data_IF_618256043735
#
_entry.id   IF_618256043735
#
_cell.length_a   1.000
_cell.length_b   1.000
_cell.length_c   1.000
_cell.angle_alpha   90.00
_cell.angle_beta   90.00
_cell.angle_gamma   90.00
#
_symmetry.space_group_name_H-M   'P 1'
#
loop_
_entity.id
_entity.type
_entity.pdbx_description
1 polymer ?
#
# COMPACT_ATOMS: atom_id res chain seq x y z
N UNK A 1 -22.29 -13.57 23.84
CA UNK A 1 -21.93 -12.26 23.45
C UNK A 1 -21.58 -11.65 22.23
N UNK A 2 -22.34 -11.88 21.49
CA UNK A 2 -21.27 -11.12 19.83
C UNK A 2 -20.91 -10.03 20.33
N UNK A 3 -19.51 -9.38 20.29
CA UNK A 3 -19.29 -8.29 20.05
C UNK A 3 -19.44 -7.16 19.06
N UNK A 4 -20.13 -6.61 18.82
CA UNK A 4 -20.45 -5.54 17.77
C UNK A 4 -19.26 -4.75 17.41
N UNK A 5 -18.46 -5.20 16.20
CA UNK A 5 -17.54 -3.80 16.00
C UNK A 5 -17.83 -3.31 15.81
N UNK A 6 -18.04 -2.05 16.63
CA UNK A 6 -18.64 -0.56 15.63
C UNK A 6 -17.77 -0.72 15.00
N UNK A 7 -18.49 0.20 13.72
CA UNK A 7 -18.18 0.61 12.29
C UNK A 7 -17.70 1.75 12.45
N UNK A 8 -16.09 1.71 12.60
CA UNK A 8 -15.41 3.09 12.51
C UNK A 8 -15.00 3.42 11.27
N UNK A 9 -15.13 4.66 10.58
CA UNK A 9 -14.66 5.36 9.38
C UNK A 9 -13.33 5.07 8.73
N UNK A 10 -12.94 4.67 7.64
CA UNK A 10 -11.54 4.56 7.29
C UNK A 10 -10.42 5.67 7.94
N UNK A 11 -11.15 6.96 7.61
CA UNK A 11 -10.82 8.31 8.39
C UNK A 11 -10.24 8.28 9.67
N UNK A 12 -10.91 8.13 10.45
CA UNK A 12 -11.56 8.03 12.01
C UNK A 12 -10.23 6.90 12.58
N UNK A 13 -9.79 6.22 11.46
CA UNK A 13 -9.02 4.59 11.64
C UNK A 13 -7.80 5.42 11.78
N UNK A 14 -7.83 6.05 10.62
CA UNK A 14 -6.22 6.47 10.17
C UNK A 14 -5.65 7.86 10.57
N UNK A 15 -6.80 8.94 11.70
CA UNK A 15 -6.46 9.72 12.17
C UNK A 15 -5.59 9.15 13.66
N UNK A 16 -7.17 8.67 14.17
CA UNK A 16 -6.26 7.57 15.52
C UNK A 16 -4.67 7.00 15.21
N UNK A 17 -4.63 6.11 14.66
CA UNK A 17 -3.20 5.67 14.12
C UNK A 17 -2.63 6.39 14.04
N UNK A 18 -2.37 7.96 13.48
CA UNK A 18 -2.10 8.95 12.83
C UNK A 18 -1.02 9.36 14.81
N UNK A 19 -2.12 10.17 15.06
CA UNK A 19 -2.64 10.40 16.59
C UNK A 19 -1.70 9.61 17.71
N UNK A 20 -1.82 8.31 17.72
CA UNK A 20 -1.09 7.20 18.57
C UNK A 20 0.56 7.25 17.90
N UNK A 21 0.75 7.23 16.81
CA UNK A 21 2.30 7.14 16.13
C UNK A 21 3.02 8.94 16.20
N UNK A 22 2.29 9.38 16.29
CA UNK A 22 2.85 10.95 16.99
C UNK A 22 3.36 11.27 18.16
N UNK A 23 2.17 10.66 18.91
CA UNK A 23 2.16 10.53 20.34
C UNK A 23 3.54 9.82 21.28
N UNK A 24 3.45 8.63 20.33
CA UNK A 24 4.82 7.29 21.35
C UNK A 24 6.36 7.59 20.51
N UNK A 25 6.11 7.87 19.30
CA UNK A 25 7.52 8.49 18.76
C UNK A 25 8.61 9.19 19.05
N UNK A 26 9.16 8.32 19.73
CA UNK A 26 10.26 9.94 20.40
C UNK A 26 11.79 10.48 19.06
N UNK A 27 11.16 10.20 18.35
CA UNK A 27 12.02 10.47 17.37
C UNK A 27 13.60 10.19 17.35
N UNK A 28 14.13 9.30 18.09
CA UNK A 28 14.91 8.71 18.16
C UNK A 28 16.05 8.04 17.00
N UNK A 29 15.41 7.44 15.73
CA UNK A 29 16.26 7.25 14.55
C UNK A 29 16.31 5.94 14.48
N UNK A 30 16.31 4.98 15.57
CA UNK A 30 17.18 3.65 15.47
C UNK A 30 16.22 3.19 13.88
N UNK A 31 14.73 3.13 13.43
CA UNK A 31 14.26 2.90 12.43
C UNK A 31 15.11 3.14 11.32
N UNK A 32 15.60 4.20 11.35
CA UNK A 32 16.63 4.88 9.58
C UNK A 32 17.77 3.81 9.86
N UNK A 33 18.38 3.61 10.85
CA UNK A 33 19.87 3.74 11.53
C UNK A 33 19.87 1.86 10.46
N UNK A 34 18.43 0.72 10.82
CA UNK A 34 18.49 -0.33 10.03
C UNK A 34 17.41 -0.16 9.02
N UNK A 35 17.64 0.58 8.76
CA UNK A 35 16.92 0.46 7.32
C UNK A 35 17.83 0.09 6.32
N UNK A 36 17.84 -0.70 5.06
CA UNK A 36 18.50 -1.05 4.28
C UNK A 36 18.53 -0.03 2.67
N UNK A 37 17.04 0.66 3.13
CA UNK A 37 17.61 1.90 2.10
C UNK A 37 18.03 2.98 2.45
N UNK A 38 18.85 3.42 3.30
CA UNK A 38 19.28 4.42 4.06
C UNK A 38 20.78 4.49 3.43
N UNK A 39 21.43 3.61 2.74
CA UNK A 39 22.84 3.50 2.33
C UNK A 39 22.57 4.38 0.80
N UNK A 40 21.40 4.45 0.29
CA UNK A 40 20.46 5.17 -1.31
C UNK A 40 20.29 6.47 -1.35
N UNK A 41 20.37 6.82 0.14
CA UNK A 41 19.51 8.05 0.46
C UNK A 41 21.09 9.18 0.54
N UNK A 42 20.96 10.43 1.26
CA UNK A 42 21.86 11.24 1.83
C UNK A 42 21.67 11.69 3.00
N UNK A 43 21.17 10.45 3.81
CA UNK A 43 21.25 10.31 5.16
C UNK A 43 22.19 10.25 5.62
N UNK A 44 23.07 11.14 6.67
CA UNK A 44 24.48 11.12 7.36
C UNK A 44 24.41 10.41 8.55
N UNK A 45 25.38 9.62 8.56
CA UNK A 45 25.49 9.18 10.32
C UNK A 45 25.07 10.14 11.28
N UNK A 46 24.48 9.99 12.25
CA UNK A 46 23.92 10.82 13.41
C UNK A 46 22.64 12.08 12.94
N UNK A 47 22.35 11.35 11.51
CA UNK A 47 20.76 12.77 11.07
C UNK A 47 19.33 11.94 10.78
N UNK A 48 19.70 10.55 11.58
CA UNK A 48 18.42 9.88 12.01
C UNK A 48 17.70 10.30 12.20
N UNK A 49 17.74 10.87 13.79
CA UNK A 49 16.45 11.96 14.75
C UNK A 49 16.29 12.67 13.85
N UNK A 50 17.07 13.44 12.64
CA UNK A 50 16.10 14.73 12.30
C UNK A 50 15.56 14.09 10.70
N UNK A 51 15.71 13.15 10.10
CA UNK A 51 14.95 12.47 9.36
C UNK A 51 13.29 12.08 9.87
N UNK A 52 13.52 11.20 10.99
CA UNK A 52 12.29 10.93 12.21
C UNK A 52 11.65 12.21 12.12
N UNK A 53 12.03 13.39 12.76
CA UNK A 53 11.63 14.76 13.14
C UNK A 53 10.52 15.09 12.26
N UNK A 54 11.53 15.31 10.46
CA UNK A 54 10.59 15.78 9.65
C UNK A 54 9.75 15.12 9.24
N UNK A 55 9.32 13.71 9.15
CA UNK A 55 8.21 12.60 9.19
C UNK A 55 6.80 13.38 9.97
N UNK A 56 7.51 13.68 11.39
CA UNK A 56 6.94 13.37 12.30
C UNK A 56 6.16 14.58 12.32
N UNK A 57 7.14 15.89 11.69
CA UNK A 57 6.12 16.89 11.26
C UNK A 57 5.44 17.17 10.34
N UNK A 58 5.44 16.27 9.24
CA UNK A 58 4.40 16.28 8.18
C UNK A 58 3.38 15.45 8.93
N UNK A 59 3.18 14.06 9.85
CA UNK A 59 1.97 13.75 10.74
C UNK A 59 1.52 14.78 11.43
N UNK A 60 2.35 15.50 12.38
CA UNK A 60 1.00 16.50 13.17
C UNK A 60 0.43 17.78 12.36
N UNK A 61 0.89 18.19 10.97
CA UNK A 61 0.61 19.78 10.59
C UNK A 61 0.69 19.73 9.11
N UNK A 62 0.94 18.51 8.38
CA UNK A 62 1.13 18.73 7.18
C UNK A 62 2.63 19.27 6.77
N UNK A 63 3.43 19.92 7.17
CA UNK A 63 4.90 20.51 7.36
C UNK A 63 5.13 19.49 6.04
N UNK A 64 5.44 20.25 4.50
CA UNK A 64 6.03 19.17 3.54
C UNK A 64 7.80 19.01 3.45
N UNK A 65 7.61 17.49 3.18
CA UNK A 65 9.31 16.60 2.78
C UNK A 65 9.74 17.72 2.54
N UNK A 66 11.11 17.62 3.05
CA UNK A 66 12.50 17.92 2.03
C UNK A 66 13.45 16.90 2.37
N UNK A 67 14.87 17.21 1.63
CA UNK A 67 15.81 16.24 1.52
C UNK A 67 16.00 15.10 2.18
N UNK A 68 17.18 14.30 2.46
CA UNK A 68 17.20 13.09 3.31
C UNK A 68 15.99 12.75 3.63
N UNK A 69 14.69 13.19 4.25
CA UNK A 69 13.83 13.34 4.49
C UNK A 69 12.65 12.66 3.55
N UNK A 70 12.33 13.34 2.52
CA UNK A 70 11.51 12.97 1.42
C UNK A 70 12.22 11.57 1.02
N UNK A 71 13.48 11.63 0.57
CA UNK A 71 13.91 10.50 -0.21
C UNK A 71 13.82 9.28 0.41
N UNK A 72 14.02 9.29 1.95
CA UNK A 72 13.88 7.94 2.90
C UNK A 72 12.17 7.63 2.47
N UNK A 73 11.64 8.74 2.64
CA UNK A 73 9.48 8.31 2.54
C UNK A 73 9.56 7.84 1.46
N UNK A 74 10.14 8.61 -0.05
CA UNK A 74 9.60 8.05 -1.16
C UNK A 74 10.17 6.69 -1.70
N UNK A 75 11.18 6.57 -1.32
CA UNK A 75 12.19 5.12 -1.36
C UNK A 75 11.78 3.43 -0.56
N UNK A 76 10.67 4.04 0.79
CA UNK A 76 10.66 2.95 1.79
C UNK A 76 9.90 1.79 0.52
N UNK A 77 10.71 0.09 0.46
CA UNK A 77 10.52 -0.26 -0.23
C UNK A 77 9.12 -0.90 0.73
N UNK A 78 8.79 -0.75 2.09
CA UNK A 78 8.34 -1.82 2.76
C UNK A 78 8.65 -2.88 3.06
N UNK A 79 9.74 -3.30 3.58
CA UNK A 79 10.23 -4.39 3.97
C UNK A 79 9.77 -4.36 5.35
N UNK A 80 9.95 -3.95 6.30
CA UNK A 80 9.24 -3.55 7.42
C UNK A 80 10.32 -3.97 8.77
N UNK A 81 12.08 -4.19 8.13
CA UNK A 81 12.78 -4.32 9.32
C UNK A 81 12.99 -3.52 10.11
N UNK A 82 12.09 -2.23 10.38
CA UNK A 82 12.30 -1.02 11.50
C UNK A 82 11.29 -1.26 12.16
N UNK A 83 10.35 -2.50 12.31
CA UNK A 83 9.08 -2.32 13.01
C UNK A 83 9.88 -3.16 14.25
N UNK A 84 10.74 -4.18 14.32
CA UNK A 84 11.07 -4.73 15.31
C UNK A 84 12.03 -3.87 16.17
N UNK A 85 12.88 -3.21 15.37
CA UNK A 85 13.97 -2.10 15.74
C UNK A 85 13.58 -0.91 16.58
N UNK A 86 12.62 -0.88 16.65
CA UNK A 86 11.46 0.24 17.47
C UNK A 86 11.79 0.40 19.00
N UNK A 87 12.52 0.50 19.65
CA UNK A 87 12.18 0.66 21.05
C UNK A 87 10.84 1.24 21.78
N UNK A 88 9.62 1.97 21.09
CA UNK A 88 8.70 2.61 21.22
C UNK A 88 7.51 1.75 21.16
N UNK A 89 7.60 0.77 20.62
CA UNK A 89 6.84 -0.31 19.41
C UNK A 89 5.93 0.59 18.79
N UNK A 90 6.24 1.26 18.35
CA UNK A 90 5.85 2.38 17.12
C UNK A 90 6.05 1.36 15.93
N UNK A 91 5.41 1.55 14.69
CA UNK A 91 5.43 0.45 13.45
C UNK A 91 5.61 1.36 12.34
N UNK A 92 6.99 1.71 12.26
CA UNK A 92 7.90 2.69 11.41
C UNK A 92 7.36 2.66 10.12
N UNK A 93 7.27 1.30 9.66
CA UNK A 93 6.57 0.94 8.06
C UNK A 93 5.27 1.73 8.67
N UNK A 94 4.58 1.47 9.11
CA UNK A 94 2.58 2.61 9.09
C UNK A 94 3.31 4.00 9.28
N UNK A 95 4.64 4.22 10.11
CA UNK A 95 4.75 5.87 9.58
C UNK A 95 4.76 6.40 8.66
N UNK A 96 5.44 5.87 7.38
CA UNK A 96 5.93 5.99 6.15
C UNK A 96 4.64 5.87 4.71
N UNK A 97 3.93 4.60 5.28
CA UNK A 97 2.77 4.71 4.85
C UNK A 97 1.56 6.17 5.03
N UNK A 98 1.46 6.50 6.15
CA UNK A 98 0.51 7.58 6.62
C UNK A 98 1.55 8.81 5.71
N UNK A 99 2.40 8.80 5.92
CA UNK A 99 3.31 10.13 5.03
C UNK A 99 2.95 10.04 3.51
N UNK A 100 3.35 8.95 3.16
CA UNK A 100 3.24 9.12 1.82
C UNK A 100 1.50 9.17 1.05
N UNK A 101 0.70 8.73 2.09
CA UNK A 101 -0.66 9.26 1.73
C UNK A 101 -1.10 10.70 1.98
N UNK A 102 -0.39 11.27 3.10
CA UNK A 102 -0.86 12.76 3.04
C UNK A 102 0.01 14.12 2.28
N UNK A 103 1.47 12.93 1.71
CA UNK A 103 1.88 13.96 0.71
C UNK A 103 1.56 13.68 -0.67
N UNK A 104 0.74 12.62 -1.08
CA UNK A 104 0.24 12.25 -1.92
C UNK A 104 -1.32 13.27 -2.38
N UNK A 105 -2.26 13.62 -1.23
CA UNK A 105 -3.08 14.49 -1.47
C UNK A 105 -2.49 15.93 -1.31
N UNK A 106 -1.32 16.23 -0.82
CA UNK A 106 -0.85 17.49 -1.27
C UNK A 106 -0.80 17.80 -2.80
N UNK A 107 -0.53 16.25 -3.37
CA UNK A 107 0.28 16.95 -4.78
C UNK A 107 -0.77 16.29 -5.84
N UNK A 108 -1.85 16.38 -5.52
CA UNK A 108 -3.01 15.37 -5.46
C UNK A 108 -3.30 14.78 -7.86
N UNK A 109 -2.79 14.71 -7.93
CA UNK A 109 -2.67 14.46 -9.45
C UNK A 109 -2.52 12.90 -9.82
N UNK A 110 -3.61 12.06 -9.84
CA UNK A 110 -3.43 11.26 -10.13
C UNK A 110 -2.18 10.78 -11.05
N UNK A 111 -1.28 9.49 -10.74
CA UNK A 111 -0.45 9.38 -11.08
C UNK A 111 -0.59 9.15 -12.44
N UNK A 112 0.22 10.13 -13.45
CA UNK A 112 -0.14 9.80 -14.89
C UNK A 112 0.37 8.15 -15.40
N UNK A 113 1.57 8.12 -14.60
CA UNK A 113 1.81 6.88 -14.38
C UNK A 113 1.22 5.78 -14.61
N UNK A 114 -0.14 5.76 -13.30
CA UNK A 114 -1.02 4.33 -13.29
C UNK A 114 -2.07 4.35 -14.26
N UNK A 115 -2.36 5.53 -14.49
CA UNK A 115 -3.33 5.85 -15.99
C UNK A 115 -2.92 4.87 -16.83
N UNK A 116 -0.85 5.13 -16.95
CA UNK A 116 -0.50 4.66 -18.44
C UNK A 116 -0.08 3.08 -18.43
N UNK A 117 -0.23 3.04 -16.82
CA UNK A 117 -0.12 1.49 -16.70
C UNK A 117 -1.50 0.44 -17.15
N UNK A 118 -2.31 1.15 -16.51
CA UNK A 118 -3.57 0.55 -16.29
C UNK A 118 -4.19 0.37 -17.70
N UNK A 119 -3.51 1.40 -18.78
CA UNK A 119 -3.64 1.40 -20.17
C UNK A 119 -3.04 0.03 -20.67
N UNK A 120 -1.64 0.65 -20.46
CA UNK A 120 -0.95 -0.82 -20.92
C UNK A 120 -1.09 -2.16 -20.69
N UNK A 121 -1.79 -2.18 -19.42
CA UNK A 121 -2.47 -3.78 -18.76
C UNK A 121 -3.32 -4.27 -19.70
N UNK A 122 -4.38 -3.15 -20.09
CA UNK A 122 -5.62 -3.53 -20.80
C UNK A 122 -5.16 -3.97 -22.00
N UNK A 123 -4.36 -3.08 -22.91
CA UNK A 123 -3.84 -3.40 -24.28
C UNK A 123 -2.92 -4.66 -23.85
N UNK A 124 -2.59 -5.04 -23.15
CA UNK A 124 -1.36 -6.28 -23.29
C UNK A 124 -2.42 -7.35 -23.33
N UNK A 125 -3.19 -7.60 -21.78
CA UNK A 125 -4.40 -8.41 -21.54
C UNK A 125 -5.21 -8.61 -22.81
N UNK A 126 -6.07 -7.68 -23.64
CA UNK A 126 -6.38 -8.06 -25.27
C UNK A 126 -5.73 -8.61 -26.34
N UNK A 127 -4.71 -8.31 -25.90
CA UNK A 127 -3.85 -9.15 -26.80
C UNK A 127 -3.56 -10.93 -26.70
N UNK A 128 -3.29 -11.22 -25.61
CA UNK A 128 -3.16 -11.77 -24.79
C UNK A 128 -4.39 -13.09 -24.85
N UNK A 129 -5.87 -12.67 -24.71
CA UNK A 129 -6.54 -13.32 -24.17
C UNK A 129 -7.69 -13.78 -25.20
N UNK A 130 -8.81 -14.84 -25.34
CA UNK A 130 -9.94 -14.68 -25.69
C UNK A 130 -10.93 -13.79 -25.25
N UNK A 131 -11.83 -13.00 -26.23
CA UNK A 131 -12.98 -12.24 -25.20
C UNK A 131 -13.50 -12.67 -24.36
N UNK A 132 -13.83 -14.19 -23.86
CA UNK A 132 -14.49 -14.53 -22.79
C UNK A 132 -13.55 -14.30 -21.45
N UNK A 133 -12.39 -14.59 -21.55
CA UNK A 133 -11.51 -14.88 -20.85
C UNK A 133 -10.69 -13.05 -20.13
N UNK A 134 -10.94 -12.81 -21.39
CA UNK A 134 -10.46 -11.15 -21.23
C UNK A 134 -12.02 -10.13 -19.63
N UNK A 135 -13.30 -10.87 -20.30
CA UNK A 135 -14.29 -9.97 -19.56
C UNK A 135 -14.23 -10.65 -18.09
N UNK A 136 -13.39 -12.19 -18.04
CA UNK A 136 -13.87 -12.54 -16.74
C UNK A 136 -12.85 -12.35 -15.57
N UNK A 137 -11.69 -11.47 -16.25
CA UNK A 137 -10.60 -10.87 -15.24
C UNK A 137 -10.80 -9.39 -15.17
N UNK A 138 -11.57 -8.57 -16.14
CA UNK A 138 -11.80 -7.34 -16.47
C UNK A 138 -12.91 -6.94 -15.67
N UNK A 139 -13.91 -6.93 -16.15
CA UNK A 139 -15.69 -7.01 -15.88
C UNK A 139 -15.94 -7.55 -14.79
N UNK A 140 -16.38 -6.80 -13.68
CA UNK A 140 -16.75 -6.67 -12.21
C UNK A 140 -18.01 -7.33 -12.48
N UNK A 141 -18.44 -8.63 -12.14
CA UNK A 141 -20.04 -8.88 -12.04
C UNK A 141 -21.06 -8.28 -11.02
N UNK A 142 -22.86 -8.00 -11.28
CA UNK A 142 -23.12 -7.53 -10.15
C UNK A 142 -22.69 -8.77 -9.04
N UNK A 143 -23.14 -7.50 -7.81
CA UNK A 143 -22.56 -8.54 -6.66
C UNK A 143 -23.79 -9.39 -6.42
N UNK A 144 -23.27 -10.85 -5.75
CA UNK A 144 -23.89 -11.66 -5.26
C UNK A 144 -23.25 -12.66 -4.50
N UNK A 145 -23.90 -13.32 -3.11
CA UNK A 145 -23.71 -13.67 -2.18
C UNK A 145 -22.75 -15.09 -3.00
N UNK A 146 -21.39 -15.23 -2.07
CA UNK A 146 -20.24 -16.43 -2.40
C UNK A 146 -19.43 -16.70 -1.47
N UNK A 147 -18.78 -17.49 -1.20
CA UNK A 147 -17.89 -17.97 0.03
C UNK A 147 -16.72 -17.64 -0.41
N UNK A 148 -16.04 -16.87 -1.99
CA UNK A 148 -15.02 -16.12 -1.72
C UNK A 148 -14.97 -15.31 -2.62
N UNK A 149 -13.82 -14.44 -2.49
CA UNK A 149 -13.80 -13.25 -3.96
C UNK A 149 -12.64 -13.22 -3.86
N UNK A 150 -12.37 -13.54 -5.62
CA UNK A 150 -10.99 -13.75 -5.89
C UNK A 150 -10.73 -12.22 -6.27
N UNK A 151 -9.97 -11.84 -5.67
CA UNK A 151 -9.66 -10.63 -6.42
C UNK A 151 -8.43 -10.65 -7.02
N UNK A 152 -8.09 -10.16 -7.77
CA UNK A 152 -7.34 -10.21 -9.21
C UNK A 152 -6.63 -9.17 -8.87
N UNK A 153 -6.43 -8.21 -8.51
CA UNK A 153 -5.81 -6.56 -8.24
C UNK A 153 -5.35 -6.06 -10.03
N UNK A 154 -5.09 -5.26 -9.98
CA UNK A 154 -4.44 -4.51 -11.27
C UNK A 154 -3.12 -4.81 -11.82
N UNK A 155 -1.76 -5.16 -11.22
CA UNK A 155 -0.92 -5.60 -11.70
C UNK A 155 -1.16 -7.78 -12.21
N UNK A 156 -1.63 -8.17 -11.40
CA UNK A 156 -1.86 -9.80 -11.62
C UNK A 156 -2.03 -9.71 -13.32
N UNK A 157 -2.74 -9.17 -13.59
CA UNK A 157 -3.24 -9.18 -14.93
C UNK A 157 -2.10 -9.25 -16.19
N UNK A 158 -1.32 -8.67 -15.86
CA UNK A 158 0.33 -9.13 -16.70
C UNK A 158 0.50 -10.40 -16.91
N UNK A 159 -0.03 -10.90 -16.06
CA UNK A 159 0.64 -12.72 -16.07
C UNK A 159 -0.63 -13.04 -16.08
N UNK A 160 -1.26 -13.77 -16.97
CA UNK A 160 -3.12 -14.02 -16.97
C UNK A 160 -3.30 -15.18 -16.68
N UNK A 161 -2.35 -16.55 -16.71
CA UNK A 161 -1.77 -17.51 -16.51
C UNK A 161 -1.66 -17.80 -15.17
N UNK A 162 -1.37 -16.93 -14.36
CA UNK A 162 -1.28 -17.45 -12.65
C UNK A 162 -2.65 -17.29 -12.48
N UNK A 163 -3.64 -16.43 -13.07
CA UNK A 163 -4.73 -16.05 -12.52
C UNK A 163 -5.56 -17.36 -12.47
N UNK A 164 -5.49 -17.44 -13.71
CA UNK A 164 -6.45 -18.37 -14.40
C UNK A 164 -6.09 -20.13 -13.97
N UNK A 165 -4.90 -20.21 -13.46
CA UNK A 165 -4.10 -21.65 -12.67
C UNK A 165 -4.84 -21.66 -11.59
N UNK A 166 -4.89 -20.46 -10.65
CA UNK A 166 -5.87 -20.32 -9.50
C UNK A 166 -7.00 -20.87 -9.57
N UNK A 167 -7.69 -20.13 -10.56
CA UNK A 167 -9.47 -20.21 -10.91
C UNK A 167 -9.41 -22.12 -11.17
N UNK A 168 -8.51 -22.85 -11.58
CA UNK A 168 -8.65 -23.74 -12.14
C UNK A 168 -9.09 -24.66 -11.03
N UNK A 169 -7.99 -24.32 -9.77
CA UNK A 169 -7.70 -24.78 -8.75
C UNK A 169 -8.89 -24.88 -7.35
N UNK A 170 -9.65 -23.37 -7.73
CA UNK A 170 -11.11 -23.16 -7.34
C UNK A 170 -11.89 -23.67 -7.76
N UNK A 171 -11.80 -23.96 -8.99
CA UNK A 171 -13.40 -24.92 -9.82
C UNK A 171 -13.09 -26.44 -9.59
N UNK A 172 -11.68 -26.82 -9.12
CA UNK A 172 -11.79 -28.56 -8.82
C UNK A 172 -11.67 -28.81 -7.48
N UNK A 173 -11.82 -27.53 -6.08
CA UNK A 173 -12.48 -27.75 -5.54
C UNK A 173 -13.98 -27.58 -4.75
N UNK A 174 -14.54 -27.26 -6.40
CA UNK A 174 -15.67 -26.70 -6.10
C UNK A 174 -16.32 -25.50 -5.16
N UNK A 175 -15.14 -24.44 -4.85
CA UNK A 175 -15.05 -23.85 -4.15
C UNK A 175 -16.18 -22.10 -5.28
N UNK A 176 -17.48 -21.82 -4.24
CA UNK A 176 -18.09 -20.91 -5.08
C UNK A 176 -17.72 -19.12 -4.95
N UNK A 177 -17.58 -19.11 -6.12
CA UNK A 177 -16.49 -17.70 -6.27
C UNK A 177 -16.57 -16.45 -7.43
N UNK A 178 -16.95 -15.68 -6.95
CA UNK A 178 -16.78 -14.42 -7.85
C UNK A 178 -15.46 -14.09 -8.32
N UNK A 179 -15.07 -13.02 -9.43
CA UNK A 179 -13.68 -12.47 -9.61
C UNK A 179 -14.16 -10.95 -9.65
N UNK A 180 -13.22 -10.47 -9.00
CA UNK A 180 -13.73 -9.04 -9.35
C UNK A 180 -12.00 -8.96 -8.79
N UNK A 181 -11.87 -7.48 -9.64
CA UNK A 181 -10.53 -6.60 -9.82
C UNK A 181 -10.46 -5.74 -11.14
N UNK A 182 -8.93 -5.97 -11.85
CA UNK A 182 -8.75 -5.90 -12.89
C UNK A 182 -8.23 -3.99 -12.49
N UNK A 183 -7.50 -3.46 -13.41
CA UNK A 183 -7.39 -1.67 -13.59
C UNK A 183 -8.25 -1.10 -14.21
N UNK A 184 -9.67 -0.69 -13.32
CA UNK A 184 -10.50 -0.05 -13.54
C UNK A 184 -10.31 0.87 -15.53
#
# INVERSE_FOLDING_TARGET
>A
MTMAIAKQSLDEFLDQERAALVSDCTACGKCVEVCPVTPFTDIKVGGEPGVVGGVLGLLRDGTSLEGATKDWVEQCNGCGICIPACPEGVNPRRMLMLANTMESEQHSATPQLFRKMSRAIRIMAAMQLAPPEFDRLLRNPPARPVDVVFYTGCNPIRTPNLLFNAMVLLDSFNVDYEVVGGPG
#
